data_IF_925444274213
#
_entry.id   IF_925444274213
#
_cell.length_a   1.000
_cell.length_b   1.000
_cell.length_c   1.000
_cell.angle_alpha   90.00
_cell.angle_beta   90.00
_cell.angle_gamma   90.00
#
_symmetry.space_group_name_H-M   'P 1'
#
loop_
_entity.id
_entity.type
_entity.pdbx_description
1 polymer ?
#
# COMPACT_ATOMS: atom_id res chain seq x y z
N UNK A 1 18.60 18.39 -21.88
CA UNK A 1 16.97 18.51 -21.46
C UNK A 1 17.06 17.64 -19.81
N UNK A 2 17.43 17.97 -18.69
CA UNK A 2 17.50 17.00 -17.76
C UNK A 2 15.75 16.75 -17.75
N UNK A 3 15.15 15.80 -17.50
CA UNK A 3 14.05 15.20 -17.65
C UNK A 3 14.05 15.21 -15.66
N UNK A 4 13.66 16.17 -15.16
CA UNK A 4 13.68 16.22 -14.02
C UNK A 4 12.26 15.05 -13.54
N UNK A 5 12.00 13.78 -13.58
CA UNK A 5 10.92 13.09 -13.42
C UNK A 5 10.17 13.32 -12.14
N UNK A 6 8.99 13.81 -12.53
CA UNK A 6 8.01 14.63 -11.37
C UNK A 6 7.12 12.88 -11.08
N UNK A 7 8.28 12.12 -10.21
CA UNK A 7 7.50 11.41 -10.03
C UNK A 7 5.89 11.93 -9.21
N UNK A 8 4.40 11.02 -9.72
CA UNK A 8 3.18 11.23 -9.38
C UNK A 8 3.18 11.80 -7.64
N UNK A 9 3.83 10.83 -7.21
CA UNK A 9 4.10 10.72 -5.80
C UNK A 9 5.41 10.65 -5.01
N UNK A 10 5.80 11.00 -3.73
CA UNK A 10 6.90 11.00 -2.92
C UNK A 10 7.27 9.66 -2.84
N UNK A 11 9.04 9.32 -2.25
CA UNK A 11 9.79 8.40 -1.98
C UNK A 11 8.82 8.02 -1.06
N UNK A 12 8.40 8.47 -0.12
CA UNK A 12 8.01 7.74 1.47
C UNK A 12 6.42 7.05 0.45
N UNK A 13 5.52 8.10 0.24
CA UNK A 13 4.27 7.45 -0.54
C UNK A 13 4.62 6.10 -1.12
N UNK A 14 5.36 5.91 -2.16
CA UNK A 14 6.07 4.66 -2.86
C UNK A 14 6.13 3.13 -2.20
N UNK A 15 6.86 3.27 -0.97
CA UNK A 15 7.43 2.75 -0.04
C UNK A 15 5.83 2.61 0.66
N UNK A 16 4.91 3.35 0.91
CA UNK A 16 3.65 2.82 1.85
C UNK A 16 2.44 2.08 0.58
N UNK A 17 2.96 2.52 -0.58
CA UNK A 17 1.89 1.53 -1.81
C UNK A 17 2.89 0.32 -1.42
N UNK A 18 3.68 0.19 -1.72
CA UNK A 18 4.38 -1.17 -1.73
C UNK A 18 4.40 -2.21 -0.81
N UNK A 19 4.31 -1.70 0.34
CA UNK A 19 3.63 -2.38 1.30
C UNK A 19 2.43 -2.97 1.31
N UNK A 20 1.54 -1.69 1.15
CA UNK A 20 0.23 -2.05 0.62
C UNK A 20 0.19 -3.12 0.19
N UNK A 21 0.20 -3.19 -1.44
CA UNK A 21 0.39 -4.51 -2.37
C UNK A 21 1.15 -5.68 -1.78
N UNK A 22 1.95 -5.52 -1.11
CA UNK A 22 2.66 -7.12 -0.76
C UNK A 22 1.23 -7.17 0.71
N UNK A 23 0.91 -6.51 1.20
CA UNK A 23 -0.34 -7.08 2.01
C UNK A 23 -1.11 -7.60 1.04
N UNK A 24 -2.04 -7.23 0.24
CA UNK A 24 -2.66 -7.30 -0.88
C UNK A 24 -2.18 -9.05 -1.14
N UNK A 25 -1.31 -9.28 -1.79
CA UNK A 25 -0.70 -10.29 -1.82
C UNK A 25 -0.52 -11.77 -0.79
N UNK A 26 -0.48 -11.27 0.22
CA UNK A 26 -0.41 -11.97 1.71
C UNK A 26 -2.08 -12.38 1.54
N UNK A 27 -2.96 -11.16 1.82
CA UNK A 27 -4.27 -11.72 2.05
C UNK A 27 -4.86 -12.53 0.78
N UNK A 28 -4.70 -12.57 -0.68
CA UNK A 28 -4.82 -13.56 -1.33
C UNK A 28 -4.26 -14.68 -1.73
N UNK A 29 -2.79 -14.45 -0.59
CA UNK A 29 -2.03 -16.11 -0.61
C UNK A 29 -2.80 -16.54 0.76
N UNK A 30 -2.83 -16.12 1.77
CA UNK A 30 -3.88 -16.64 2.52
C UNK A 30 -5.31 -17.33 2.24
N UNK A 31 -5.73 -16.61 1.65
CA UNK A 31 -7.03 -17.50 0.83
C UNK A 31 -6.98 -18.22 0.05
N UNK A 32 -6.22 -18.59 -0.95
CA UNK A 32 -5.69 -19.53 -1.71
C UNK A 32 -4.49 -20.76 -0.69
N UNK A 33 -4.25 -20.37 0.15
CA UNK A 33 -3.70 -21.67 1.13
C UNK A 33 -4.42 -21.97 2.10
N UNK A 34 -5.68 -22.11 2.42
CA UNK A 34 -6.78 -22.53 3.03
C UNK A 34 -7.26 -24.20 2.82
N UNK A 35 -7.11 -24.87 3.56
CA UNK A 35 -7.30 -26.62 3.48
C UNK A 35 -8.21 -26.64 3.44
N UNK A 36 -9.31 -25.88 3.60
CA UNK A 36 -10.70 -26.17 3.47
C UNK A 36 -11.43 -26.09 2.14
N UNK A 37 -12.10 -27.25 1.14
CA UNK A 37 -12.99 -27.11 0.02
C UNK A 37 -13.32 -25.82 -0.03
N UNK A 38 -12.90 -25.21 -1.25
CA UNK A 38 -13.54 -23.94 -1.89
C UNK A 38 -13.24 -22.67 -0.59
N UNK A 39 -11.95 -23.01 -0.01
CA UNK A 39 -11.62 -21.69 0.93
C UNK A 39 -12.65 -21.28 2.02
N UNK A 40 -13.71 -22.26 2.20
CA UNK A 40 -15.23 -22.19 3.52
C UNK A 40 -13.93 -22.01 4.64
N UNK A 41 -13.44 -22.56 5.23
CA UNK A 41 -12.20 -22.69 6.15
C UNK A 41 -12.54 -20.74 6.58
N UNK A 42 -11.72 -20.21 8.31
CA UNK A 42 -11.79 -19.52 8.35
C UNK A 42 -10.64 -18.61 7.86
N UNK A 43 -9.88 -19.11 7.64
CA UNK A 43 -8.64 -18.39 6.94
C UNK A 43 -9.07 -17.61 5.57
N UNK A 44 -10.21 -19.03 4.92
CA UNK A 44 -10.46 -17.98 3.28
C UNK A 44 -11.74 -16.90 3.33
N UNK A 45 -12.27 -17.56 4.40
CA UNK A 45 -13.43 -16.97 4.26
C UNK A 45 -13.76 -15.60 4.68
N UNK A 46 -13.22 -15.50 6.64
CA UNK A 46 -12.68 -14.17 7.17
C UNK A 46 -11.61 -13.06 7.02
N UNK A 47 -10.77 -14.34 7.70
CA UNK A 47 -9.25 -13.44 7.45
C UNK A 47 -8.43 -12.85 6.08
N UNK A 48 -8.65 -13.81 5.20
CA UNK A 48 -8.23 -13.23 3.98
C UNK A 48 -8.92 -12.05 3.15
N UNK A 49 -9.98 -11.97 3.52
CA UNK A 49 -10.88 -10.59 3.12
C UNK A 49 -11.05 -9.26 3.90
N UNK A 50 -10.34 -10.04 4.85
CA UNK A 50 -9.87 -8.61 6.14
C UNK A 50 -8.38 -8.13 5.92
N UNK A 51 -7.54 -9.50 5.37
CA UNK A 51 -6.25 -8.78 5.53
C UNK A 51 -6.17 -8.13 4.15
N UNK A 52 -7.10 -8.24 2.78
CA UNK A 52 -6.93 -7.80 1.53
C UNK A 52 -7.98 -6.22 1.77
N UNK A 53 -8.65 -6.67 2.55
CA UNK A 53 -9.29 -5.01 2.80
C UNK A 53 -8.39 -4.32 3.45
N UNK A 54 -7.63 -4.33 4.82
CA UNK A 54 -6.32 -3.63 5.37
C UNK A 54 -5.14 -3.33 4.24
N UNK A 55 -5.15 -4.17 3.60
CA UNK A 55 -4.10 -3.71 2.33
C UNK A 55 -4.72 -2.47 1.20
N UNK A 56 -5.95 -2.41 1.20
CA UNK A 56 -6.46 -1.48 0.30
C UNK A 56 -6.57 -0.11 1.05
N UNK A 57 -7.16 -0.07 2.36
CA UNK A 57 -7.07 1.32 3.09
C UNK A 57 -5.74 1.28 3.29
N UNK A 58 -4.59 0.76 3.66
CA UNK A 58 -2.63 1.22 3.13
C UNK A 58 -2.92 1.97 1.81
N UNK A 59 -3.10 1.45 0.97
CA UNK A 59 -2.92 1.56 -0.59
C UNK A 59 -4.18 3.69 -1.08
N UNK A 60 -5.33 3.18 0.32
CA UNK A 60 -5.99 4.86 -0.32
C UNK A 60 -4.94 5.73 0.81
N UNK A 61 -4.39 5.28 1.72
CA UNK A 61 -3.41 6.63 2.19
C UNK A 61 -2.27 6.57 2.19
N UNK A 62 -1.51 5.75 0.87
CA UNK A 62 -0.16 6.03 0.11
C UNK A 62 -0.56 6.86 -0.86
N UNK A 63 -1.59 7.31 -1.40
CA UNK A 63 -2.36 7.63 -3.00
C UNK A 63 -2.34 9.08 -1.98
N UNK A 64 -3.53 9.33 -1.02
CA UNK A 64 -4.24 10.27 -0.55
C UNK A 64 -2.98 11.31 0.74
N UNK A 65 -1.99 10.37 1.06
CA UNK A 65 -0.89 11.34 1.77
C UNK A 65 -0.25 12.30 1.08
N UNK A 66 -0.57 13.48 1.47
CA UNK A 66 0.25 14.81 1.05
C UNK A 66 1.44 14.77 1.48
N UNK A 67 2.99 14.64 1.84
CA UNK A 67 3.44 15.40 2.54
C UNK A 67 3.87 16.62 2.05
N UNK A 68 3.42 17.62 4.14
CA UNK A 68 4.15 18.84 3.84
C UNK A 68 4.86 19.38 2.64
N UNK A 69 4.84 19.97 1.90
CA UNK A 69 6.25 20.28 1.04
C UNK A 69 7.34 20.87 2.34
N UNK A 70 8.67 20.45 2.90
CA UNK A 70 9.51 21.67 3.75
C UNK A 70 10.01 22.37 2.50
N UNK A 71 9.20 23.31 2.90
CA UNK A 71 10.06 24.91 2.19
C UNK A 71 10.94 25.18 3.11
N UNK A 72 12.20 24.70 2.54
CA UNK A 72 13.54 24.66 3.29
C UNK A 72 14.03 26.57 2.49
N UNK A 73 13.13 27.62 2.68
CA UNK A 73 13.27 28.74 1.85
C UNK A 73 14.06 29.43 3.57
N UNK A 74 15.39 28.75 4.03
CA UNK A 74 16.33 29.68 4.40
C UNK A 74 17.66 29.23 3.87
N UNK A 75 18.23 29.47 3.30
CA UNK A 75 18.92 30.77 3.17
C UNK A 75 19.18 31.52 2.29
N UNK A 76 18.60 32.96 1.92
CA UNK A 76 19.64 34.48 2.63
C UNK A 76 20.35 34.79 1.46
N UNK A 77 19.72 35.67 0.33
CA UNK A 77 20.62 36.77 -0.32
C UNK A 77 22.06 36.54 -1.35
#
# INVERSE_FOLDING_TARGET
>A
MSDQSKFAFQKVNYIIMLAGVLTLIVGFFIMGSDSEPYGFGFLGLTLGPIVVMLGFLIQFVAILYKPKKSDSTADSE
#
